data_IF_297673355361
#
_entry.id   IF_297673355361
#
_cell.length_a   1.000
_cell.length_b   1.000
_cell.length_c   1.000
_cell.angle_alpha   90.00
_cell.angle_beta   90.00
_cell.angle_gamma   90.00
#
_symmetry.space_group_name_H-M   'P 1'
#
loop_
_entity.id
_entity.type
_entity.pdbx_description
1 polymer ?
#
# COMPACT_ATOMS: atom_id res chain seq x y z
N UNK A 1 -7.54 23.19 15.63
CA UNK A 1 -7.90 23.61 14.52
C UNK A 1 -9.37 24.30 13.77
N UNK A 2 -9.61 25.36 13.75
CA UNK A 2 -10.68 25.67 13.50
C UNK A 2 -11.59 26.03 12.31
N UNK A 3 -12.80 26.14 12.49
CA UNK A 3 -13.87 26.49 11.06
C UNK A 3 -13.30 27.74 10.31
N UNK A 4 -12.51 28.12 10.68
CA UNK A 4 -11.33 29.31 10.18
C UNK A 4 -10.47 28.91 9.10
N UNK A 5 -9.80 27.98 9.87
CA UNK A 5 -8.64 27.19 9.39
C UNK A 5 -9.07 26.61 8.33
N UNK A 6 -10.47 25.84 8.49
CA UNK A 6 -10.79 25.13 7.15
C UNK A 6 -11.25 25.42 6.38
N UNK A 7 -11.92 26.47 6.58
CA UNK A 7 -12.46 27.43 5.56
C UNK A 7 -11.24 28.30 4.57
N UNK A 8 -10.42 28.78 5.63
CA UNK A 8 -9.05 28.91 4.89
C UNK A 8 -8.54 28.00 3.73
N UNK A 9 -8.55 26.87 4.24
CA UNK A 9 -7.82 25.60 3.60
C UNK A 9 -8.77 24.97 2.67
N UNK A 10 -9.64 25.23 2.21
CA UNK A 10 -10.91 24.88 1.39
C UNK A 10 -10.69 25.86 0.33
N UNK A 11 -9.85 27.70 0.16
CA UNK A 11 -10.02 28.45 -0.50
C UNK A 11 -8.08 28.54 -0.90
N UNK A 12 -7.52 27.73 -0.92
CA UNK A 12 -6.36 27.40 -0.81
C UNK A 12 -6.63 26.49 -2.34
N UNK A 13 -5.09 27.08 -3.61
CA UNK A 13 -4.59 26.15 -4.52
C UNK A 13 -3.85 24.91 -4.26
N UNK A 14 -3.09 25.48 -3.74
CA UNK A 14 -1.93 24.63 -2.76
C UNK A 14 -1.82 24.24 -1.39
N UNK A 15 -1.95 23.29 -0.72
CA UNK A 15 -2.20 22.90 1.01
C UNK A 15 -0.79 22.86 1.78
N UNK A 16 0.11 23.40 2.50
CA UNK A 16 1.04 23.27 3.25
C UNK A 16 0.43 21.82 4.27
N UNK A 17 1.09 21.45 5.02
CA UNK A 17 0.53 20.48 6.32
C UNK A 17 -0.23 20.79 7.30
N UNK A 18 0.17 22.26 7.63
CA UNK A 18 -1.13 22.89 8.42
C UNK A 18 -2.91 22.75 8.49
N UNK A 19 -2.60 23.28 7.14
CA UNK A 19 -3.93 23.19 6.11
C UNK A 19 -4.70 22.04 6.23
N UNK A 20 -3.44 20.57 6.05
CA UNK A 20 -4.26 19.65 5.79
C UNK A 20 -4.58 18.86 6.99
N UNK A 21 -4.00 19.28 8.24
CA UNK A 21 -4.43 19.34 9.67
C UNK A 21 -5.99 19.97 9.70
N UNK A 22 -6.00 21.00 8.98
CA UNK A 22 -7.54 21.99 9.02
C UNK A 22 -8.75 20.43 8.66
N UNK A 23 -7.92 20.44 7.58
CA UNK A 23 -9.23 19.35 7.01
C UNK A 23 -9.47 18.00 7.27
N UNK A 24 -8.19 17.24 8.19
CA UNK A 24 -8.71 16.41 9.14
C UNK A 24 -9.26 16.19 10.44
N UNK A 25 -9.32 17.75 10.82
CA UNK A 25 -9.67 17.91 12.29
C UNK A 25 -11.41 17.70 12.52
N UNK A 26 -11.51 17.79 13.53
CA UNK A 26 -13.16 18.02 13.90
C UNK A 26 -13.98 18.93 12.78
N UNK A 27 -12.71 19.67 13.14
CA UNK A 27 -13.66 21.20 12.72
C UNK A 27 -14.48 21.00 11.09
N UNK A 28 -13.68 20.07 10.37
CA UNK A 28 -13.80 19.83 8.96
C UNK A 28 -14.95 18.94 9.15
N UNK A 29 -15.72 18.34 9.80
CA UNK A 29 -17.06 17.59 9.47
C UNK A 29 -17.98 18.13 9.19
N UNK A 30 -18.36 19.58 9.64
CA UNK A 30 -20.07 19.97 8.56
C UNK A 30 -19.43 20.28 6.98
N UNK A 31 -17.86 20.30 6.80
CA UNK A 31 -17.38 20.64 5.16
C UNK A 31 -17.09 19.37 4.45
N UNK A 32 -17.76 18.02 5.18
CA UNK A 32 -17.28 16.91 4.02
C UNK A 32 -18.23 16.40 3.10
N UNK A 33 -19.13 17.44 2.47
CA UNK A 33 -19.80 17.02 1.34
C UNK A 33 -18.87 18.33 0.22
N UNK A 34 -18.69 19.34 0.55
CA UNK A 34 -17.42 19.92 -0.20
C UNK A 34 -16.11 19.29 -0.25
N UNK A 35 -15.35 18.95 0.41
CA UNK A 35 -14.29 18.00 0.88
C UNK A 35 -14.65 17.21 -0.24
N UNK A 36 -15.38 16.35 -0.30
CA UNK A 36 -16.04 15.06 -1.33
C UNK A 36 -15.94 15.77 -2.84
N UNK A 37 -16.65 17.15 -2.80
CA UNK A 37 -17.40 17.81 -4.40
C UNK A 37 -15.37 17.85 -4.99
N UNK A 38 -14.74 18.04 -3.94
CA UNK A 38 -13.28 18.85 -4.75
C UNK A 38 -12.36 17.87 -4.54
N UNK A 39 -12.61 16.59 -4.00
CA UNK A 39 -12.01 15.31 -4.06
C UNK A 39 -11.90 14.77 -5.31
N UNK A 40 -13.29 14.80 -5.28
CA UNK A 40 -13.75 14.41 -6.60
C UNK A 40 -13.51 14.72 -8.02
N UNK A 41 -13.45 16.63 -8.22
CA UNK A 41 -12.46 16.88 -9.39
C UNK A 41 -11.51 17.20 -9.53
N UNK A 42 -10.85 16.91 -8.27
CA UNK A 42 -9.01 17.07 -8.45
C UNK A 42 -8.78 15.55 -9.05
N UNK A 43 -9.78 14.26 -8.34
CA UNK A 43 -9.44 12.78 -8.73
C UNK A 43 -9.50 12.77 -10.31
N UNK A 44 -10.56 13.62 -10.83
CA UNK A 44 -10.80 13.40 -12.26
C UNK A 44 -9.81 13.91 -13.24
N UNK A 45 -9.48 15.49 -12.71
CA UNK A 45 -8.51 16.27 -13.11
C UNK A 45 -7.37 15.67 -14.05
N UNK A 46 -6.96 15.15 -12.49
CA UNK A 46 -5.46 14.06 -12.57
C UNK A 46 -5.28 12.92 -13.08
N UNK A 47 -6.26 11.93 -12.34
CA UNK A 47 -6.03 10.77 -13.40
C UNK A 47 -7.57 10.00 -14.01
N UNK A 48 -8.40 11.08 -14.43
CA UNK A 48 -9.41 10.32 -14.96
C UNK A 48 -10.68 9.96 -14.42
N UNK A 49 -11.43 9.34 -15.22
CA UNK A 49 -12.00 7.86 -14.53
C UNK A 49 -11.48 6.53 -15.28
N UNK A 50 -10.14 6.41 -14.17
CA UNK A 50 -9.99 4.89 -14.25
C UNK A 50 -9.83 4.81 -12.40
N UNK A 51 -9.55 3.54 -12.47
CA UNK A 51 -9.19 2.84 -11.26
C UNK A 51 -7.89 1.35 -11.75
N UNK A 52 -6.86 1.84 -11.20
CA UNK A 52 -5.46 0.94 -11.06
C UNK A 52 -5.81 -0.57 -10.55
N UNK A 53 -5.58 -1.28 -11.03
CA UNK A 53 -6.44 -2.75 -10.18
C UNK A 53 -5.08 -3.29 -9.76
N UNK A 54 -4.74 -4.07 -8.66
CA UNK A 54 -3.63 -4.70 -8.25
C UNK A 54 -4.18 -5.73 -7.74
N UNK A 55 -3.37 -6.83 -7.54
CA UNK A 55 -3.55 -8.20 -6.98
C UNK A 55 -2.42 -8.38 -5.75
N UNK A 56 -2.83 -9.03 -4.43
CA UNK A 56 -1.35 -9.01 -3.83
C UNK A 56 -1.07 -10.51 -3.77
N UNK A 57 0.16 -11.18 -3.57
CA UNK A 57 0.61 -12.32 -3.81
C UNK A 57 1.60 -12.76 -2.29
N UNK A 58 0.80 -13.23 -1.36
CA UNK A 58 1.96 -13.76 -0.21
C UNK A 58 2.68 -15.00 -0.63
N UNK A 59 3.80 -14.73 -0.50
CA UNK A 59 4.78 -15.88 -1.16
C UNK A 59 6.06 -16.44 0.76
N UNK A 60 5.37 -15.92 1.89
CA UNK A 60 5.34 -16.57 2.99
C UNK A 60 5.16 -16.01 3.74
N UNK A 61 4.35 -16.22 4.95
CA UNK A 61 3.93 -16.04 6.39
C UNK A 61 5.39 -16.16 7.37
N UNK A 62 6.56 -16.57 6.68
CA UNK A 62 7.43 -16.64 8.03
C UNK A 62 7.86 -15.57 8.33
N UNK A 63 8.09 -15.26 9.97
CA UNK A 63 8.27 -13.39 10.11
C UNK A 63 8.85 -13.61 11.53
N UNK A 64 10.04 -13.00 12.17
CA UNK A 64 10.72 -12.99 13.34
C UNK A 64 10.38 -11.69 13.95
N UNK A 65 9.45 -11.40 13.38
CA UNK A 65 8.66 -10.23 14.34
C UNK A 65 7.68 -10.07 15.30
N UNK A 66 7.80 -9.61 16.42
CA UNK A 66 6.55 -9.92 17.57
C UNK A 66 5.90 -8.86 17.58
N UNK A 67 5.03 -8.28 16.18
CA UNK A 67 3.94 -6.93 16.18
C UNK A 67 2.39 -7.51 16.88
N UNK A 68 2.26 -7.16 18.20
CA UNK A 68 1.18 -7.65 18.31
C UNK A 68 -0.42 -7.50 17.73
N UNK A 69 -0.12 -6.51 16.59
CA UNK A 69 -1.46 -6.99 16.06
C UNK A 69 -1.78 -8.08 14.59
N UNK A 70 -0.46 -8.50 14.52
CA UNK A 70 -0.06 -9.01 13.05
C UNK A 70 -0.52 -10.87 13.18
N UNK A 71 -1.24 -11.30 12.80
CA UNK A 71 -1.45 -12.75 12.66
C UNK A 71 -0.08 -13.64 11.95
N UNK A 72 0.67 -13.22 11.57
CA UNK A 72 2.51 -13.62 11.35
C UNK A 72 3.41 -13.44 12.64
N UNK A 73 2.59 -12.96 13.47
CA UNK A 73 3.53 -12.52 14.56
C UNK A 73 4.59 -14.22 15.01
N UNK A 74 5.62 -13.53 15.46
CA UNK A 74 7.19 -14.83 15.60
C UNK A 74 6.32 -15.59 16.35
N UNK A 75 5.15 -15.95 17.64
CA UNK A 75 4.76 -16.33 18.75
C UNK A 75 3.15 -17.05 18.40
N UNK A 76 2.62 -17.30 17.40
CA UNK A 76 1.62 -17.35 17.22
C UNK A 76 1.68 -19.04 16.51
N UNK A 77 1.23 -19.82 16.80
CA UNK A 77 0.96 -21.17 16.71
C UNK A 77 0.41 -21.41 15.46
N UNK A 78 1.15 -21.16 14.01
CA UNK A 78 0.32 -21.27 12.75
C UNK A 78 1.53 -22.00 12.00
N UNK A 79 1.41 -22.69 10.78
CA UNK A 79 1.95 -23.24 9.54
C UNK A 79 2.39 -22.51 8.99
N UNK A 80 4.42 -22.29 9.50
CA UNK A 80 5.11 -21.22 8.53
C UNK A 80 5.52 -22.17 7.16
N UNK A 81 5.00 -21.13 6.22
CA UNK A 81 5.03 -21.32 4.60
C UNK A 81 5.92 -20.46 4.06
N UNK A 82 6.87 -21.12 3.34
CA UNK A 82 7.86 -20.46 2.75
C UNK A 82 7.69 -21.06 0.99
N UNK A 83 7.12 -20.70 0.16
CA UNK A 83 6.71 -20.89 -1.62
C UNK A 83 7.91 -21.51 -2.01
N UNK A 84 8.03 -22.43 -2.51
CA UNK A 84 8.93 -23.57 -3.60
C UNK A 84 8.56 -22.53 -4.44
N UNK A 85 9.61 -22.43 -6.31
CA UNK A 85 9.87 -21.82 -7.03
C UNK A 85 8.40 -22.48 -8.13
N UNK A 86 8.38 -23.62 -7.89
CA UNK A 86 7.11 -24.29 -8.77
C UNK A 86 5.38 -23.58 -8.00
N UNK A 87 5.95 -23.84 -6.91
CA UNK A 87 4.65 -22.95 -6.03
C UNK A 87 4.51 -21.55 -6.47
N UNK A 88 5.64 -20.97 -6.49
CA UNK A 88 5.30 -19.27 -7.09
C UNK A 88 4.86 -19.23 -8.42
N UNK A 89 5.34 -20.19 -9.12
CA UNK A 89 5.21 -20.33 -10.48
C UNK A 89 3.51 -20.39 -10.58
N UNK A 90 2.71 -21.37 -10.06
CA UNK A 90 1.53 -21.67 -9.77
C UNK A 90 0.62 -21.03 -9.56
N UNK A 91 1.13 -20.10 -8.73
CA UNK A 91 -0.30 -18.64 -7.93
C UNK A 91 0.35 -17.75 -9.01
N UNK A 92 1.04 -17.52 -9.73
CA UNK A 92 1.25 -16.61 -10.98
C UNK A 92 -0.06 -17.36 -11.88
N UNK A 93 -0.35 -18.19 -12.36
CA UNK A 93 -0.83 -18.39 -13.20
C UNK A 93 -1.87 -19.06 -13.07
N UNK A 94 -2.55 -19.23 -11.59
CA UNK A 94 -3.60 -19.25 -11.14
C UNK A 94 -4.47 -17.40 -10.93
N UNK A 95 -3.42 -16.39 -10.75
CA UNK A 95 -3.50 -15.32 -10.42
C UNK A 95 -4.31 -14.94 -11.73
N UNK A 96 -3.59 -15.39 -13.19
CA UNK A 96 -3.95 -14.52 -14.42
C UNK A 96 -5.22 -15.48 -14.97
N UNK A 97 -5.30 -16.22 -14.33
CA UNK A 97 -6.79 -17.32 -14.28
C UNK A 97 -7.98 -16.31 -14.15
N UNK A 98 -7.81 -15.94 -13.06
CA UNK A 98 -9.14 -14.97 -12.31
C UNK A 98 -9.11 -13.53 -13.26
N UNK A 99 -8.37 -13.15 -13.50
CA UNK A 99 -8.50 -11.19 -14.43
C UNK A 99 -6.47 -11.29 -15.02
N UNK A 100 -6.96 -9.86 -16.19
CA UNK A 100 -6.00 -10.02 -16.83
C UNK A 100 -5.37 -8.89 -15.58
N UNK A 101 -4.67 -9.42 -14.57
CA UNK A 101 -3.95 -8.50 -13.76
C UNK A 101 -2.71 -8.29 -14.20
N UNK A 102 -1.87 -7.34 -14.28
CA UNK A 102 -0.72 -6.67 -14.60
C UNK A 102 0.36 -6.49 -13.12
N UNK A 103 -0.44 -5.87 -12.47
CA UNK A 103 -0.09 -5.06 -11.14
C UNK A 103 0.26 -6.10 -9.98
N UNK A 104 0.99 -6.25 -9.98
CA UNK A 104 1.24 -7.64 -8.80
C UNK A 104 2.31 -6.90 -7.68
N UNK A 105 1.44 -7.06 -6.07
CA UNK A 105 2.39 -6.78 -5.08
C UNK A 105 2.99 -7.98 -4.34
N UNK A 106 3.91 -8.51 -4.56
CA UNK A 106 4.52 -9.63 -3.73
C UNK A 106 4.73 -9.32 -2.44
N UNK A 107 4.38 -10.00 -1.18
CA UNK A 107 4.07 -9.66 0.38
C UNK A 107 4.59 -10.86 0.83
N UNK A 108 5.28 -10.44 1.84
CA UNK A 108 6.68 -11.29 2.72
C UNK A 108 6.13 -11.12 3.76
N UNK A 109 6.48 -12.46 5.26
CA UNK A 109 7.08 -11.75 6.63
C UNK A 109 7.95 -11.42 6.41
N UNK A 110 8.92 -10.78 7.26
CA UNK A 110 9.66 -10.40 7.89
C UNK A 110 11.03 -11.47 8.07
N UNK A 111 11.51 -12.23 7.45
CA UNK A 111 12.71 -13.20 7.73
C UNK A 111 13.63 -13.57 7.07
N UNK A 112 14.77 -12.58 6.93
CA UNK A 112 16.09 -12.28 6.23
C UNK A 112 16.73 -13.71 5.94
N UNK A 113 17.04 -14.14 6.81
CA UNK A 113 17.77 -15.85 6.86
C UNK A 113 16.61 -16.57 6.45
N UNK A 114 15.44 -16.32 6.08
CA UNK A 114 14.72 -17.67 5.03
C UNK A 114 14.29 -16.97 3.56
N UNK A 115 13.50 -15.99 4.16
CA UNK A 115 13.01 -15.25 2.87
C UNK A 115 13.85 -13.92 2.37
N UNK A 116 15.18 -13.94 2.31
CA UNK A 116 15.39 -12.36 1.96
C UNK A 116 15.92 -11.92 0.73
N UNK A 117 16.49 -11.31 0.31
CA UNK A 117 16.75 -10.29 -0.66
C UNK A 117 16.90 -11.57 -2.44
N UNK A 118 17.87 -12.17 -2.08
CA UNK A 118 17.99 -13.71 -2.82
C UNK A 118 17.06 -14.29 -3.32
N UNK A 119 16.08 -14.47 -2.33
CA UNK A 119 14.72 -15.28 -2.68
C UNK A 119 13.96 -14.45 -3.30
N UNK A 120 13.60 -13.41 -2.70
CA UNK A 120 12.74 -12.14 -3.26
C UNK A 120 12.85 -11.74 -4.70
N UNK A 121 14.24 -11.41 -4.78
CA UNK A 121 15.05 -11.53 -6.42
C UNK A 121 14.24 -12.48 -7.54
N UNK A 122 14.59 -14.12 -7.07
CA UNK A 122 14.06 -14.81 -7.43
C UNK A 122 12.52 -14.72 -8.01
N UNK A 123 11.98 -14.89 -6.78
CA UNK A 123 10.03 -14.36 -7.27
C UNK A 123 10.00 -13.49 -7.83
N UNK A 124 10.78 -12.39 -8.39
CA UNK A 124 10.66 -11.26 -9.29
C UNK A 124 11.22 -11.64 -10.54
N UNK A 125 12.06 -12.60 -10.85
CA UNK A 125 12.15 -12.70 -12.29
C UNK A 125 11.28 -13.44 -12.29
N UNK A 126 10.89 -14.76 -11.91
CA UNK A 126 9.76 -15.94 -12.13
C UNK A 126 8.42 -14.80 -12.43
N UNK A 127 8.39 -13.65 -12.25
CA UNK A 127 7.02 -13.57 -12.25
C UNK A 127 6.93 -11.75 -13.41
N UNK A 128 8.09 -11.61 -13.78
CA UNK A 128 8.48 -10.93 -15.13
C UNK A 128 7.40 -11.75 -16.40
N UNK A 129 8.07 -13.33 -16.97
CA UNK A 129 6.90 -13.47 -18.05
C UNK A 129 5.25 -13.68 -17.79
N UNK A 130 4.78 -12.94 -16.06
CA UNK A 130 3.04 -12.58 -16.52
C UNK A 130 3.13 -11.33 -15.68
N UNK A 131 3.51 -10.91 -15.48
CA UNK A 131 3.18 -9.34 -15.12
C UNK A 131 4.16 -8.09 -15.53
N UNK A 132 3.66 -7.29 -15.59
CA UNK A 132 5.00 -5.69 -15.97
C UNK A 132 5.13 -5.04 -15.02
N UNK A 133 4.17 -4.72 -13.74
CA UNK A 133 4.30 -4.09 -12.56
C UNK A 133 4.57 -5.00 -11.57
N UNK A 134 5.74 -4.74 -10.71
CA UNK A 134 6.58 -5.28 -9.72
C UNK A 134 6.58 -4.83 -8.94
N UNK A 135 5.74 -5.04 -7.74
CA UNK A 135 5.85 -4.49 -6.59
C UNK A 135 6.09 -5.35 -5.39
N UNK A 136 6.71 -4.82 -3.65
CA UNK A 136 6.83 -5.66 -3.16
C UNK A 136 6.60 -4.94 -1.88
N UNK A 137 6.10 -5.97 -0.91
CA UNK A 137 5.50 -5.58 0.70
C UNK A 137 6.59 -6.91 1.72
N UNK A 138 8.01 -6.01 1.79
CA UNK A 138 8.88 -6.47 2.62
C UNK A 138 9.33 -6.28 3.55
N UNK A 139 9.98 -6.63 4.34
CA UNK A 139 11.29 -5.58 5.53
C UNK A 139 12.11 -4.81 4.76
N UNK A 140 12.22 -3.65 5.34
CA UNK A 140 13.04 -2.28 5.52
C UNK A 140 14.33 -2.70 4.50
N UNK A 141 14.65 -2.49 3.46
CA UNK A 141 15.82 -2.69 3.10
C UNK A 141 16.89 -2.04 3.30
N UNK A 142 18.51 -2.38 2.63
CA UNK A 142 19.54 -1.30 2.32
C UNK A 142 19.41 -0.78 1.02
N UNK A 143 20.04 0.64 0.46
CA UNK A 143 19.63 0.82 -0.68
C UNK A 143 20.50 0.53 -1.78
N UNK A 144 21.34 -0.42 -1.47
CA UNK A 144 22.20 -1.24 -2.04
C UNK A 144 21.02 -2.80 -3.04
N UNK A 145 20.46 -3.06 -1.75
CA UNK A 145 19.29 -4.25 -1.93
C UNK A 145 18.65 -3.84 -2.78
N UNK A 146 17.75 -2.66 -2.33
CA UNK A 146 16.30 -2.15 -3.43
C UNK A 146 16.98 -2.15 -4.63
N UNK A 147 18.62 -1.02 -4.94
CA UNK A 147 18.71 -1.51 -6.03
C UNK A 147 19.12 -2.79 -6.99
N UNK A 148 19.46 -3.64 -6.30
CA UNK A 148 19.32 -5.18 -6.76
C UNK A 148 18.51 -5.82 -6.98
N UNK A 149 16.99 -4.95 -6.45
CA UNK A 149 15.65 -5.88 -6.33
C UNK A 149 14.95 -4.83 -8.17
N UNK A 150 15.64 -3.93 -8.64
CA UNK A 150 15.36 -2.81 -9.47
C UNK A 150 15.77 -3.68 -10.65
N UNK A 151 16.51 -4.06 -10.82
CA UNK A 151 17.29 -5.23 -11.56
C UNK A 151 16.68 -6.69 -11.79
N UNK A 152 16.25 -7.08 -10.93
CA UNK A 152 15.05 -7.96 -11.32
C UNK A 152 13.86 -7.60 -11.27
N UNK A 153 13.64 -6.28 -11.55
CA UNK A 153 12.45 -6.02 -12.14
C UNK A 153 11.21 -5.70 -11.15
N UNK A 154 11.80 -5.14 -9.94
CA UNK A 154 11.00 -4.04 -9.09
C UNK A 154 10.88 -2.98 -9.05
N UNK A 155 9.64 -2.49 -9.31
CA UNK A 155 9.72 -0.60 -9.92
C UNK A 155 8.60 -0.05 -8.62
N UNK A 156 8.03 -0.80 -7.15
CA UNK A 156 7.68 0.02 -6.39
C UNK A 156 8.13 -1.21 -5.13
N UNK A 157 7.91 -0.37 -3.88
CA UNK A 157 7.91 -0.90 -2.77
C UNK A 157 6.91 0.19 -2.21
N UNK A 158 6.01 -1.23 -0.96
CA UNK A 158 5.09 -0.44 -0.10
C UNK A 158 5.76 -0.73 1.52
N UNK A 159 5.54 0.04 1.97
CA UNK A 159 6.16 -0.20 3.35
C UNK A 159 5.09 0.83 4.71
N UNK A 160 4.51 0.14 5.25
CA UNK A 160 3.85 0.70 6.55
C UNK A 160 4.89 1.48 7.61
N UNK A 161 4.50 2.54 8.32
CA UNK A 161 5.39 2.87 8.83
C UNK A 161 4.69 2.28 10.66
N UNK A 162 3.23 2.14 10.01
CA UNK A 162 2.19 1.56 11.15
C UNK A 162 2.12 3.33 11.81
N UNK A 163 2.99 3.18 12.76
CA UNK A 163 3.08 4.80 13.56
C UNK A 163 3.78 5.64 13.68
N UNK A 164 3.62 6.49 13.82
CA UNK A 164 4.99 7.78 13.87
C UNK A 164 5.16 8.08 15.21
N UNK A 165 4.34 7.32 16.47
CA UNK A 165 4.54 7.95 17.42
C UNK A 165 5.97 6.49 18.50
N UNK A 166 6.95 7.44 18.37
CA UNK A 166 7.85 6.72 18.29
C UNK A 166 8.27 5.86 20.24
N UNK A 167 7.47 7.39 21.19
CA UNK A 167 7.25 6.55 22.04
C UNK A 167 6.78 5.57 22.54
N UNK A 168 5.76 5.04 21.46
CA UNK A 168 5.21 4.07 21.67
C UNK A 168 5.10 2.54 20.66
N UNK A 169 5.83 2.66 19.86
CA UNK A 169 6.73 2.16 18.95
C UNK A 169 6.98 0.71 19.31
N UNK A 170 7.42 0.52 20.02
CA UNK A 170 8.34 -0.91 20.99
C UNK A 170 6.79 -1.45 21.13
N UNK A 171 5.58 -0.80 22.22
CA UNK A 171 4.58 -1.12 23.16
C UNK A 171 3.87 -2.75 21.56
N UNK A 172 4.24 -1.89 20.13
CA UNK A 172 3.70 -2.24 19.28
C UNK A 172 4.40 -3.38 18.87
N UNK A 173 5.84 -3.41 18.57
CA UNK A 173 6.53 -4.13 17.76
C UNK A 173 7.78 -4.22 19.07
N UNK A 174 7.48 -5.58 20.32
CA UNK A 174 8.66 -5.47 21.35
C UNK A 174 9.48 -6.24 20.58
N UNK A 175 9.56 -6.97 19.26
CA UNK A 175 10.88 -7.58 19.32
C UNK A 175 10.80 -7.59 17.66
N UNK A 176 12.58 -8.22 16.96
CA UNK A 176 12.83 -8.18 15.46
C UNK A 176 13.40 -6.90 15.20
N UNK A 177 13.44 -7.03 13.77
CA UNK A 177 13.75 -5.74 13.21
C UNK A 177 13.16 -4.37 13.13
N UNK A 178 11.65 -5.08 13.02
CA UNK A 178 10.44 -3.96 12.75
C UNK A 178 10.51 -3.20 14.60
N UNK A 179 11.38 -3.50 15.95
CA UNK A 179 11.16 -2.93 16.77
C UNK A 179 11.79 -1.81 16.20
N UNK A 180 12.95 -1.42 15.07
CA UNK A 180 14.14 -0.13 15.03
C UNK A 180 13.38 0.72 14.19
N UNK A 181 12.84 1.53 15.23
CA UNK A 181 11.79 2.68 14.21
C UNK A 181 12.49 3.40 13.53
N UNK A 182 13.87 3.85 13.71
CA UNK A 182 14.57 4.56 13.13
C UNK A 182 15.17 3.83 11.64
N UNK A 183 15.34 2.68 11.59
CA UNK A 183 15.78 1.70 10.41
C UNK A 183 14.50 1.70 9.80
N UNK A 184 13.29 1.72 10.57
CA UNK A 184 11.85 1.70 9.54
C UNK A 184 11.96 3.03 8.57
N UNK A 185 11.51 3.92 9.82
CA UNK A 185 11.69 5.32 9.31
C UNK A 185 12.10 5.43 8.20
N UNK A 186 13.46 5.27 8.07
CA UNK A 186 14.58 5.76 7.23
C UNK A 186 14.95 5.03 5.82
N UNK A 187 14.02 4.03 6.47
CA UNK A 187 13.71 3.03 4.62
C UNK A 187 13.04 3.52 3.86
N UNK A 188 12.05 5.01 3.62
CA UNK A 188 11.91 5.51 3.27
C UNK A 188 13.05 6.51 1.83
N UNK A 189 13.82 6.65 2.81
CA UNK A 189 15.25 7.87 2.20
C UNK A 189 15.91 6.83 1.43
N UNK A 190 15.95 5.17 1.55
CA UNK A 190 17.13 4.60 1.25
C UNK A 190 16.30 3.87 0.20
N UNK A 191 14.69 3.82 -0.05
CA UNK A 191 14.19 3.62 -1.56
C UNK A 191 14.29 4.82 -2.04
N UNK A 192 14.08 6.31 -1.77
CA UNK A 192 14.47 6.92 -2.81
C UNK A 192 15.71 7.16 -3.22
N UNK A 193 17.30 6.77 -3.06
CA UNK A 193 18.45 6.56 -2.67
C UNK A 193 18.66 5.90 -3.83
N UNK A 194 17.86 4.70 -3.70
CA UNK A 194 17.64 3.31 -4.51
C UNK A 194 17.51 4.05 -6.03
N UNK A 195 16.52 5.06 -6.20
CA UNK A 195 15.56 5.46 -7.42
C UNK A 195 14.35 4.27 -7.70
N UNK A 196 13.97 3.98 -6.65
CA UNK A 196 12.50 3.22 -6.87
C UNK A 196 11.15 4.15 -7.43
N UNK A 197 11.15 3.78 -8.58
CA UNK A 197 10.00 4.06 -9.24
C UNK A 197 8.67 4.99 -8.41
N UNK A 198 7.95 3.85 -7.50
CA UNK A 198 6.81 3.74 -7.16
C UNK A 198 6.66 3.71 -5.24
N UNK A 199 6.75 4.66 -4.23
CA UNK A 199 6.48 4.17 -2.84
C UNK A 199 5.33 3.90 -2.07
N UNK A 200 5.16 3.64 -1.78
CA UNK A 200 3.44 3.24 -1.08
C UNK A 200 3.80 3.70 0.42
N UNK A 201 3.32 4.45 1.13
CA UNK A 201 3.45 4.84 2.47
C UNK A 201 2.48 4.54 3.36
N UNK A 202 1.81 4.07 4.55
CA UNK A 202 0.61 3.71 4.96
C UNK A 202 0.99 3.85 6.57
N UNK A 203 0.10 4.01 7.60
CA UNK A 203 -0.35 3.86 8.73
C UNK A 203 -1.21 3.18 9.56
N UNK A 204 -0.90 2.45 10.21
CA UNK A 204 -2.08 1.21 10.45
C UNK A 204 -2.42 2.34 11.53
N UNK A 205 -4.15 2.53 11.37
CA UNK A 205 -5.00 3.31 11.58
C UNK A 205 -5.69 2.15 13.06
N UNK A 206 -5.64 2.51 14.16
CA UNK A 206 -6.24 1.47 15.28
C UNK A 206 -5.04 1.44 16.51
N UNK A 207 -3.71 1.38 16.11
CA UNK A 207 -2.83 1.66 16.81
C UNK A 207 -2.19 2.45 17.80
N UNK A 208 -2.72 3.83 17.80
CA UNK A 208 -2.88 5.24 18.24
C UNK A 208 -4.00 5.88 18.46
N UNK A 209 -4.23 5.95 19.71
CA UNK A 209 -6.13 6.94 20.19
C UNK A 209 -5.89 7.83 18.98
N UNK A 210 -4.62 8.64 18.78
CA UNK A 210 -4.82 10.29 18.09
C UNK A 210 -3.99 9.39 16.72
N UNK A 211 -4.82 9.01 16.11
CA UNK A 211 -4.75 8.51 14.51
C UNK A 211 -4.10 9.65 13.64
N UNK A 212 -4.97 10.62 14.02
CA UNK A 212 -4.39 12.19 13.10
C UNK A 212 -3.34 12.82 13.37
N UNK A 213 -3.03 12.43 14.38
CA UNK A 213 -1.01 12.10 14.37
C UNK A 213 -0.52 11.70 13.52
N UNK A 214 -0.32 10.22 13.38
CA UNK A 214 0.08 9.77 12.54
C UNK A 214 0.05 10.12 10.95
N UNK A 215 -1.34 9.91 10.25
CA UNK A 215 -1.79 10.78 8.98
C UNK A 215 -1.16 12.04 8.94
N UNK A 216 -0.87 13.17 9.82
CA UNK A 216 -0.10 14.31 9.78
C UNK A 216 1.38 14.15 10.21
N UNK A 217 1.67 13.27 10.23
CA UNK A 217 3.25 12.97 9.90
C UNK A 217 3.50 12.12 8.85
N UNK A 218 2.60 11.84 8.92
CA UNK A 218 2.89 10.76 6.99
C UNK A 218 3.01 12.13 5.94
N UNK A 219 2.19 13.02 5.98
CA UNK A 219 1.68 13.92 5.46
C UNK A 219 3.19 14.81 5.34
N UNK A 220 3.89 15.05 6.49
CA UNK A 220 5.26 15.80 6.55
C UNK A 220 6.35 15.14 5.77
N UNK A 221 5.92 13.40 6.33
CA UNK A 221 6.86 12.82 5.73
C UNK A 221 6.95 12.72 3.96
N UNK A 222 5.43 12.79 3.52
CA UNK A 222 5.55 12.78 1.94
C UNK A 222 6.41 14.44 1.78
N UNK A 223 6.12 15.00 2.05
CA UNK A 223 6.77 16.41 1.68
C UNK A 223 8.44 16.30 1.30
N UNK A 224 9.01 15.86 2.80
CA UNK A 224 10.63 15.48 2.57
C UNK A 224 10.72 15.11 1.83
N UNK A 225 9.74 13.85 1.50
CA UNK A 225 10.32 12.68 0.22
C UNK A 225 10.41 13.08 -1.18
N UNK A 226 8.91 14.14 -0.91
CA UNK A 226 9.06 14.54 -2.39
C UNK A 226 10.03 15.70 -2.93
N UNK A 227 10.29 16.83 -1.89
CA UNK A 227 11.31 17.30 -2.08
C UNK A 227 12.77 16.92 -2.03
N UNK A 228 13.06 15.66 -1.73
CA UNK A 228 14.61 15.02 -1.81
C UNK A 228 14.51 13.91 -3.16
N UNK A 229 13.37 13.24 -3.47
CA UNK A 229 12.97 11.91 -4.48
C UNK A 229 12.15 12.87 -5.08
N UNK A 230 11.97 13.57 -6.17
CA UNK A 230 10.75 14.16 -7.01
C UNK A 230 10.80 13.56 -8.17
N UNK A 231 11.45 12.64 -8.77
CA UNK A 231 11.20 11.24 -9.68
C UNK A 231 10.43 10.18 -9.12
N UNK A 232 10.45 9.81 -7.89
CA UNK A 232 9.53 8.57 -6.93
C UNK A 232 7.61 9.26 -7.13
N UNK A 233 7.04 8.40 -7.59
CA UNK A 233 6.03 8.65 -7.55
C UNK A 233 5.49 8.02 -5.98
N UNK A 234 4.17 8.66 -5.26
CA UNK A 234 3.95 8.29 -4.29
C UNK A 234 2.53 7.91 -4.43
N UNK A 235 2.48 6.76 -2.82
CA UNK A 235 0.82 6.09 -2.64
C UNK A 235 0.81 6.68 -1.00
N UNK A 236 -0.43 6.79 -0.99
CA UNK A 236 -1.12 6.19 0.30
C UNK A 236 -2.24 5.41 0.90
N UNK A 237 -1.90 4.79 2.20
CA UNK A 237 -2.74 3.65 2.22
C UNK A 237 -2.95 4.20 3.57
N UNK A 238 -4.24 3.62 4.01
CA UNK A 238 -5.08 4.17 5.42
C UNK A 238 -5.98 2.99 6.06
N UNK A 239 -5.30 1.61 5.67
CA UNK A 239 -5.93 0.33 6.41
C UNK A 239 -5.89 0.83 8.01
N UNK A 240 -7.33 0.24 8.46
CA UNK A 240 -7.58 0.11 9.23
C UNK A 240 -8.03 -1.23 9.93
N UNK A 241 -7.45 -0.76 11.09
CA UNK A 241 -6.78 -2.59 12.19
C UNK A 241 -8.45 -2.96 11.90
N UNK A 242 -8.33 -4.68 11.61
CA UNK A 242 -9.17 -5.75 11.83
C UNK A 242 -8.85 -6.56 12.51
N UNK A 243 -9.57 -7.39 13.17
CA UNK A 243 -9.53 -8.78 14.25
C UNK A 243 -8.54 -9.54 13.42
N UNK A 244 -7.36 -10.37 13.82
CA UNK A 244 -7.15 -11.24 13.72
C UNK A 244 -7.82 -12.43 13.83
N UNK A 245 -7.45 -13.95 13.64
CA UNK A 245 -8.55 -15.26 13.88
C UNK A 245 -7.73 -15.62 15.85
N UNK A 246 -6.67 -14.81 15.48
CA UNK A 246 -6.06 -15.76 16.81
C UNK A 246 -5.92 -14.76 18.39
N UNK A 247 -6.49 -13.54 17.90
CA UNK A 247 -7.32 -12.86 19.26
C UNK A 247 -6.02 -11.86 19.51
N UNK A 248 -6.17 -11.01 20.08
CA UNK A 248 -4.63 -10.57 20.61
C UNK A 248 -5.28 -8.72 21.31
N UNK A 249 -4.41 -8.25 20.16
CA UNK A 249 -4.24 -6.55 20.46
C UNK A 249 -5.74 -6.19 19.98
N UNK A 250 -6.39 -5.27 20.62
CA UNK A 250 -7.87 -4.67 20.43
C UNK A 250 -7.41 -3.11 19.88
N UNK A 251 -7.86 -2.70 18.77
CA UNK A 251 -7.75 -1.29 18.42
C UNK A 251 -7.96 -0.42 19.14
N UNK A 252 -7.20 0.47 19.75
CA UNK A 252 -7.40 1.68 20.64
C UNK A 252 -8.29 2.51 20.33
N UNK A 253 -8.70 2.50 18.84
CA UNK A 253 -10.13 3.55 18.41
C UNK A 253 -10.13 2.78 17.08
N UNK A 254 -11.24 3.01 16.77
CA UNK A 254 -12.35 2.07 15.69
C UNK A 254 -12.54 3.71 14.79
N UNK A 255 -11.65 3.67 13.92
CA UNK A 255 -11.80 4.85 12.98
C UNK A 255 -13.45 4.33 11.44
N UNK A 256 -14.39 5.70 11.75
CA UNK A 256 -16.03 5.10 11.26
C UNK A 256 -15.38 5.68 9.75
N UNK A 257 -16.05 4.84 8.82
CA UNK A 257 -16.16 5.10 6.96
C UNK A 257 -16.30 6.79 6.98
N UNK A 258 -17.17 7.51 8.00
CA UNK A 258 -17.10 9.52 7.55
C UNK A 258 -15.54 9.51 8.01
N UNK A 259 -14.85 8.91 9.17
CA UNK A 259 -13.55 9.87 8.78
C UNK A 259 -12.73 9.47 8.21
N UNK A 260 -12.55 8.21 7.69
CA UNK A 260 -11.82 7.20 6.78
C UNK A 260 -11.81 8.22 5.71
N UNK A 261 -13.25 8.49 4.79
CA UNK A 261 -13.50 8.79 3.74
C UNK A 261 -13.17 10.96 3.81
N UNK A 262 -13.33 11.24 5.49
CA UNK A 262 -12.38 12.81 5.33
C UNK A 262 -11.21 12.65 5.23
N UNK A 263 -10.13 11.62 6.07
CA UNK A 263 -8.83 11.84 5.31
C UNK A 263 -8.59 11.70 3.93
N UNK A 264 -9.55 10.79 3.55
CA UNK A 264 -9.26 10.61 1.55
C UNK A 264 -9.57 11.32 1.05
N UNK A 265 -10.38 12.39 1.17
CA UNK A 265 -10.91 13.94 0.42
C UNK A 265 -9.64 14.44 0.73
N UNK A 266 -9.10 14.53 2.42
CA UNK A 266 -7.86 15.75 3.04
C UNK A 266 -6.82 15.23 2.06
N UNK A 267 -6.64 14.03 1.77
CA UNK A 267 -5.36 13.83 1.15
C UNK A 267 -5.47 14.40 -0.36
N UNK A 268 -6.33 13.92 -0.97
CA UNK A 268 -6.62 14.65 -2.37
C UNK A 268 -6.39 15.68 -2.93
N UNK A 269 -7.42 16.67 -1.76
CA UNK A 269 -7.14 18.04 -1.63
C UNK A 269 -5.73 18.98 -1.56
N UNK A 270 -4.83 17.97 -0.33
CA UNK A 270 -3.58 18.76 -0.29
C UNK A 270 -2.31 18.16 -1.23
N UNK A 271 -2.90 16.95 -1.58
CA UNK A 271 -1.99 16.28 -3.02
C UNK A 271 -2.32 15.45 -3.54
N UNK A 272 -2.50 16.34 -5.09
CA UNK A 272 -3.78 15.72 -6.32
C UNK A 272 -2.77 14.71 -7.00
N UNK A 273 -1.34 14.48 -6.70
CA UNK A 273 -0.48 13.41 -7.67
C UNK A 273 -0.34 12.29 -6.82
N UNK A 274 -0.51 12.12 -5.70
CA UNK A 274 -0.60 11.12 -4.60
C UNK A 274 -1.27 10.15 -4.97
N UNK A 275 -1.11 8.65 -5.02
CA UNK A 275 -1.86 7.53 -5.57
C UNK A 275 -2.97 7.25 -4.33
N UNK A 276 -4.15 7.05 -4.09
CA UNK A 276 -4.63 6.15 -2.88
C UNK A 276 -5.52 4.93 -3.27
N UNK A 277 -5.00 4.06 -2.38
CA UNK A 277 -4.83 2.97 -2.61
C UNK A 277 -6.05 1.87 -1.54
N UNK A 278 -7.05 1.54 -1.80
CA UNK A 278 -8.05 1.12 -0.86
C UNK A 278 -8.05 -0.72 -1.09
N UNK A 279 -7.30 -1.50 -0.30
CA UNK A 279 -7.75 -3.03 -0.11
C UNK A 279 -8.74 -3.74 0.03
N UNK A 280 -9.16 -4.81 -0.06
CA UNK A 280 -10.25 -6.03 0.40
C UNK A 280 -10.45 -6.05 1.90
N UNK A 281 -9.36 -5.19 2.48
CA UNK A 281 -10.11 -4.81 3.74
C UNK A 281 -11.43 -4.02 3.94
N UNK A 282 -11.60 -3.39 3.44
CA UNK A 282 -12.82 -2.23 3.23
C UNK A 282 -14.11 -3.05 2.62
N UNK A 283 -15.24 -2.68 3.22
CA UNK A 283 -16.49 -3.64 2.57
C UNK A 283 -16.38 -2.90 1.44
N UNK A 284 -17.16 -4.06 0.50
CA UNK A 284 -17.57 -3.53 -0.68
C UNK A 284 -18.51 -2.21 -0.94
N UNK A 285 -19.52 -2.11 -0.08
CA UNK A 285 -20.28 -0.66 -0.22
C UNK A 285 -19.67 0.33 -0.20
N UNK A 286 -18.41 0.60 0.90
CA UNK A 286 -17.62 1.93 1.30
C UNK A 286 -16.42 1.68 0.04
N UNK A 287 -15.77 0.81 -0.21
CA UNK A 287 -15.08 0.76 -1.52
C UNK A 287 -15.77 1.28 -2.87
N UNK A 288 -17.25 1.07 -3.30
CA UNK A 288 -17.62 1.65 -4.49
C UNK A 288 -17.97 3.05 -4.35
N UNK A 289 -18.47 3.43 -3.17
CA UNK A 289 -18.59 5.14 -3.03
C UNK A 289 -17.47 5.67 -2.95
N UNK A 290 -16.35 5.00 -2.48
CA UNK A 290 -15.01 5.72 -2.45
C UNK A 290 -14.53 6.00 -3.88
N UNK A 291 -14.71 4.68 -4.69
CA UNK A 291 -13.64 4.66 -5.66
C UNK A 291 -14.35 6.07 -6.89
N UNK A 292 -15.39 7.16 -6.41
CA UNK A 292 -15.41 8.06 -7.28
C UNK A 292 -15.05 9.40 -6.63
N UNK A 293 -14.18 9.02 -5.34
CA UNK A 293 -14.57 10.00 -4.83
C UNK A 293 -13.03 10.41 -4.20
N UNK A 294 -11.87 9.74 -4.52
CA UNK A 294 -10.78 10.33 -4.24
C UNK A 294 -9.56 8.60 -4.46
N UNK A 295 -10.20 7.31 -4.40
CA UNK A 295 -8.98 6.40 -4.39
C UNK A 295 -8.91 5.88 -5.91
N UNK A 296 -7.70 5.68 -6.13
CA UNK A 296 -7.47 5.48 -7.55
C UNK A 296 -6.54 4.23 -7.87
N UNK A 297 -6.28 3.14 -6.85
CA UNK A 297 -6.38 2.51 -6.98
C UNK A 297 -7.08 0.99 -6.23
N UNK A 298 -7.00 0.07 -6.35
CA UNK A 298 -7.81 -1.06 -5.52
C UNK A 298 -7.55 -2.23 -5.86
N UNK A 299 -7.45 -3.33 -4.86
CA UNK A 299 -6.84 -4.37 -4.99
C UNK A 299 -8.38 -5.57 -5.09
N UNK A 300 -8.29 -6.75 -5.53
CA UNK A 300 -9.52 -7.64 -5.87
C UNK A 300 -8.68 -9.15 -5.67
N UNK A 301 -9.76 -10.24 -5.34
CA UNK A 301 -9.84 -11.58 -4.99
C UNK A 301 -8.32 -11.67 -4.02
N UNK A 302 -8.34 -10.54 -2.89
CA UNK A 302 -7.19 -10.87 -2.22
C UNK A 302 -7.21 -11.88 -1.62
N UNK A 303 -6.03 -12.79 -0.66
CA UNK A 303 -5.63 -13.85 -0.32
C UNK A 303 -4.83 -13.19 0.32
N UNK A 304 -4.47 -12.99 1.71
CA UNK A 304 -4.01 -12.88 2.53
C UNK A 304 -3.26 -13.91 3.10
N UNK A 305 -2.76 -15.33 2.88
CA UNK A 305 -2.51 -16.34 3.48
C UNK A 305 -1.20 -17.17 2.03
N UNK A 306 -0.23 -17.10 2.18
CA UNK A 306 0.50 -17.82 1.53
C UNK A 306 0.65 -18.92 0.64
N UNK A 307 0.47 -18.52 -0.69
CA UNK A 307 0.05 -20.02 -1.77
C UNK A 307 -1.66 -19.72 -2.00
N UNK A 308 -2.18 -18.88 -1.59
CA UNK A 308 -3.52 -18.61 -1.61
C UNK A 308 -4.80 -18.74 -2.58
N UNK A 309 -3.85 -18.54 -3.49
CA UNK A 309 -4.60 -18.86 -5.26
C UNK A 309 -4.44 -20.09 -5.91
N UNK A 310 -4.35 -21.43 -5.34
CA UNK A 310 -3.23 -22.16 -6.01
C UNK A 310 -3.30 -23.60 -4.83
N UNK A 311 -1.59 -23.24 -4.43
CA UNK A 311 -1.20 -24.52 -3.64
C UNK A 311 -1.65 -24.53 -2.00
N UNK A 312 -2.60 -23.19 -1.48
CA UNK A 312 -2.95 -23.98 -0.08
C UNK A 312 -4.00 -22.50 0.09
N UNK A 313 -5.27 -23.28 -0.48
CA UNK A 313 -6.39 -21.93 -0.57
C UNK A 313 -7.23 -21.95 0.80
N UNK A 314 -6.78 -22.91 2.05
CA UNK A 314 -7.45 -22.71 3.06
C UNK A 314 -6.39 -22.78 4.44
N UNK A 315 -5.57 -22.00 4.31
CA UNK A 315 -4.24 -21.66 5.76
C UNK A 315 -4.74 -20.02 5.96
N UNK A 316 -4.48 -20.48 7.44
CA UNK A 316 -4.59 -19.37 8.11
C UNK A 316 -4.25 -17.41 7.56
N UNK A 317 -5.33 -16.89 7.48
CA UNK A 317 -5.05 -15.44 6.85
C UNK A 317 -4.19 -14.33 7.37
N UNK A 318 -3.36 -13.39 7.46
CA UNK A 318 -2.58 -12.12 8.20
C UNK A 318 -4.35 -11.38 8.85
N UNK A 319 -5.00 -11.46 8.17
CA UNK A 319 -6.12 -10.31 8.56
C UNK A 319 -7.81 -11.04 7.63
N UNK A 320 -8.79 -10.64 8.19
CA UNK A 320 -9.94 -11.43 7.74
C UNK A 320 -10.02 -9.79 6.43
N UNK A 321 -10.37 -10.51 4.91
CA UNK A 321 -10.59 -10.03 3.94
C UNK A 321 -11.84 -9.15 4.26
N UNK A 322 -12.50 -8.60 4.28
CA UNK A 322 -14.11 -8.01 3.98
C UNK A 322 -14.92 -8.12 3.00
N UNK A 323 -14.15 -7.40 1.34
CA UNK A 323 -14.71 -7.63 0.37
C UNK A 323 -14.21 -8.95 -0.33
N UNK A 324 -14.80 -9.96 -0.55
CA UNK A 324 -14.48 -11.11 -0.95
C UNK A 324 -15.10 -10.89 -2.58
N UNK A 325 -15.54 -10.43 -3.06
CA UNK A 325 -15.90 -9.61 -4.53
C UNK A 325 -15.14 -10.84 -5.39
N UNK A 326 -15.51 -11.39 -6.33
CA UNK A 326 -14.19 -11.79 -7.48
C UNK A 326 -13.82 -10.32 -8.05
N UNK A 327 -12.73 -10.46 -8.91
CA UNK A 327 -11.89 -8.98 -10.30
C UNK A 327 -12.83 -9.04 -10.94
N UNK A 328 -13.91 -9.70 -11.17
CA UNK A 328 -15.03 -9.95 -12.43
C UNK A 328 -16.30 -9.11 -11.72
N UNK A 329 -16.36 -9.32 -10.33
CA UNK A 329 -17.70 -8.17 -9.98
C UNK A 329 -17.39 -7.23 -9.39
N UNK A 330 -16.07 -6.86 -9.11
CA UNK A 330 -15.76 -5.50 -8.86
C UNK A 330 -15.21 -4.70 -9.96
N UNK A 331 -14.93 -5.12 -11.06
CA UNK A 331 -14.43 -4.58 -12.27
C UNK A 331 -16.06 -4.28 -12.90
N UNK A 332 -17.02 -4.88 -12.57
CA UNK A 332 -18.59 -4.77 -13.41
C UNK A 332 -19.36 -3.65 -11.93
N UNK A 333 -19.04 -3.84 -11.16
CA UNK A 333 -18.90 -2.07 -10.15
C UNK A 333 -18.48 -1.53 -10.43
N UNK A 334 -17.22 -1.47 -10.47
CA UNK A 334 -16.46 0.11 -11.22
C UNK A 334 -17.13 0.46 -12.40
N UNK A 335 -17.40 -0.25 -13.79
CA UNK A 335 -18.16 -0.31 -14.83
C UNK A 335 -19.41 1.03 -14.83
N UNK A 336 -20.32 0.30 -13.69
CA UNK A 336 -21.04 0.45 -13.26
C UNK A 336 -21.30 1.83 -13.08
N UNK A 337 -20.29 2.18 -12.18
CA UNK A 337 -19.86 3.65 -11.78
C UNK A 337 -19.54 4.73 -12.99
N UNK A 338 -19.22 4.19 -13.81
CA UNK A 338 -18.41 5.02 -14.85
C UNK A 338 -17.06 5.11 -14.91
N UNK A 339 -16.30 4.30 -14.15
CA UNK A 339 -14.94 4.16 -13.99
C UNK A 339 -14.59 2.56 -14.43
N UNK A 340 -12.92 2.84 -15.35
CA UNK A 340 -12.61 2.09 -16.56
C UNK A 340 -11.58 1.37 -14.96
N UNK A 341 -11.74 0.30 -15.22
CA UNK A 341 -11.10 -0.45 -14.62
C UNK A 341 -9.52 -0.86 -15.23
N UNK A 342 -8.19 0.12 -14.88
CA UNK A 342 -6.86 -0.37 -15.47
C UNK A 342 -6.24 -1.44 -15.13
N UNK A 343 -5.72 -2.49 -15.91
CA UNK A 343 -4.83 -3.69 -15.74
C UNK A 343 -4.11 -3.53 -15.35
N UNK A 344 -3.18 -2.59 -16.35
CA UNK A 344 -1.92 -2.11 -16.24
C UNK A 344 -1.69 -0.59 -16.92
N UNK A 345 -0.89 -0.64 -15.68
CA UNK A 345 -0.48 0.88 -15.68
C UNK A 345 1.22 1.71 -15.78
N UNK A 346 1.55 0.28 -15.97
CA UNK A 346 3.04 0.45 -16.33
C UNK A 346 4.09 -0.20 -17.08
N UNK A 347 5.06 -0.27 -17.61
CA UNK A 347 5.57 -1.18 -18.60
C UNK A 347 7.45 -0.55 -17.82
N UNK A 348 7.99 -1.89 -18.18
CA UNK A 348 9.55 -1.74 -17.64
C UNK A 348 10.37 -0.82 -18.81
N UNK A 349 9.76 -0.69 -19.80
CA UNK A 349 9.85 -0.03 -21.14
C UNK A 349 10.56 1.35 -21.15
N UNK A 350 9.86 1.74 -19.72
CA UNK A 350 9.83 3.02 -19.15
C UNK A 350 10.78 3.64 -17.98
N UNK A 351 11.36 2.52 -18.00
CA UNK A 351 12.56 2.53 -16.58
C UNK A 351 13.95 3.02 -17.46
N UNK A 352 14.69 3.76 -16.86
CA UNK A 352 15.93 4.37 -17.58
C UNK A 352 16.89 3.80 -17.19
N UNK A 353 17.01 2.74 -16.46
CA UNK A 353 17.96 1.77 -16.83
C UNK A 353 17.98 0.68 -17.57
N UNK A 354 16.35 0.19 -17.85
CA UNK A 354 16.35 -0.84 -19.36
C UNK A 354 17.01 0.21 -20.62
N UNK A 355 16.62 1.44 -20.34
CA UNK A 355 16.91 2.35 -21.63
C UNK A 355 18.70 2.14 -21.69
N UNK A 356 19.56 2.29 -21.09
CA UNK A 356 21.03 2.38 -21.39
C UNK A 356 21.67 0.54 -21.99
N UNK A 357 21.10 -0.56 -21.52
CA UNK A 357 21.19 -1.75 -22.31
C UNK A 357 20.46 -2.27 -23.52
N UNK A 358 19.64 -1.82 -23.61
CA UNK A 358 19.08 -1.79 -25.14
C UNK A 358 19.91 -0.59 -26.01
N UNK A 359 20.47 0.32 -25.54
CA UNK A 359 21.25 1.18 -26.40
C UNK A 359 22.77 0.55 -26.81
N UNK A 360 23.17 -0.28 -25.71
CA UNK A 360 24.47 -0.65 -25.80
C UNK A 360 24.38 -2.25 -26.96
N UNK A 361 23.29 -2.71 -26.93
CA UNK A 361 23.00 -3.86 -27.98
C UNK A 361 22.46 -3.53 -29.41
N UNK A 362 22.19 -2.46 -29.62
CA UNK A 362 21.88 -1.99 -30.79
C UNK A 362 23.21 -1.74 -31.88
N UNK A 363 24.34 -1.46 -31.15
CA UNK A 363 26.05 -0.97 -32.20
C UNK A 363 26.78 -2.37 -32.07
N UNK A 364 25.80 -3.17 -33.16
CA UNK A 364 27.20 -4.20 -33.84
C UNK A 364 26.35 -4.50 -35.48
#
# INVERSE_FOLDING_TARGET
KTDADVRRALSKSHLDVQDFMALISPAAEPYLEQMALLSYKYTRERFGNTMSMFVPLYITNSCTNSCIYCGFHVSNPMKRTILTEEEIVNEYKAIKKLAPFENLLLVTGENPAKAGVPYIARALDLAKPYFSNLKIEVMPLSAEEYRELTHHGMNGVICFQETYHKANYNIYHPRGMKSKFEWRVNGFDRMGQAGVHSIGMGVLIGLEKEWRTDVTMMAYHLRYLQKHYWKTKYSFNFPRMRPSENGGFQPNVVMSDRELAQVTFATRIFDHDVDISYSTRESASFRDNMARLGVTTMSAESKTEPGGYYSYPQTLEQFHVSDERTAKEVTLALKNLGIEPVWKDWDQSFDAVNCQEHAATTTV
#
